data_IF_387573995163
#
_entry.id   IF_387573995163
#
_cell.length_a   1.000
_cell.length_b   1.000
_cell.length_c   1.000
_cell.angle_alpha   90.00
_cell.angle_beta   90.00
_cell.angle_gamma   90.00
#
_symmetry.space_group_name_H-M   'P 1'
#
loop_
_entity.id
_entity.type
_entity.pdbx_description
1 polymer ?
#
# COMPACT_ATOMS: atom_id res chain seq x y z
N UNK A 1 32.03 4.78 -18.09
CA UNK A 1 30.37 5.32 -18.22
C UNK A 1 30.02 4.63 -17.32
N UNK A 2 28.98 4.71 -15.72
CA UNK A 2 28.39 4.24 -14.90
C UNK A 2 27.09 4.34 -15.56
N UNK A 3 26.50 3.39 -16.51
CA UNK A 3 24.96 3.46 -16.87
C UNK A 3 24.12 3.01 -15.52
N UNK A 4 23.32 4.33 -15.68
CA UNK A 4 22.42 4.64 -14.64
C UNK A 4 21.22 4.14 -15.21
N UNK A 5 21.28 2.92 -14.81
CA UNK A 5 19.89 1.80 -14.82
C UNK A 5 18.82 3.27 -14.26
N UNK A 6 17.72 3.62 -14.95
CA UNK A 6 16.70 4.36 -14.48
C UNK A 6 15.62 3.69 -13.53
N UNK A 7 15.81 4.30 -12.02
CA UNK A 7 15.15 4.07 -11.28
C UNK A 7 13.56 3.98 -11.40
N UNK A 8 12.86 2.93 -11.63
CA UNK A 8 11.59 2.19 -11.70
C UNK A 8 11.01 3.03 -10.42
N UNK A 9 9.89 3.88 -10.55
CA UNK A 9 9.32 4.60 -9.18
C UNK A 9 7.50 3.70 -9.55
N UNK A 10 7.18 2.99 -8.09
CA UNK A 10 6.19 2.37 -7.88
C UNK A 10 4.73 2.75 -7.39
N UNK A 11 3.76 2.47 -7.48
CA UNK A 11 2.49 2.71 -6.99
C UNK A 11 2.29 1.71 -6.17
N UNK A 12 1.44 1.79 -4.87
CA UNK A 12 1.36 0.87 -4.12
C UNK A 12 -0.01 1.29 -3.65
N UNK A 13 -1.20 0.05 -4.51
CA UNK A 13 -2.26 0.12 -4.30
C UNK A 13 -3.06 -0.70 -3.70
N UNK A 14 -3.88 -0.36 -2.31
CA UNK A 14 -4.49 -1.17 -1.60
C UNK A 14 -5.69 -0.83 -1.50
N UNK A 15 -6.63 -2.09 -1.45
CA UNK A 15 -8.21 -1.61 -1.63
C UNK A 15 -8.96 -2.91 -0.39
N UNK A 16 -9.48 -2.46 0.26
CA UNK A 16 -10.66 -3.68 1.24
C UNK A 16 -11.70 -4.01 0.43
N UNK A 17 -11.78 -5.46 0.47
CA UNK A 17 -12.68 -6.11 -0.65
C UNK A 17 -13.75 -5.93 -0.69
N UNK A 18 -14.34 -5.76 1.10
CA UNK A 18 -15.57 -6.11 1.50
C UNK A 18 -16.06 -5.43 2.37
N UNK A 19 -17.26 -4.85 2.61
CA UNK A 19 -17.77 -4.14 4.04
C UNK A 19 -18.29 -4.99 5.21
N UNK A 20 -17.88 -6.15 5.37
CA UNK A 20 -18.07 -6.50 6.17
C UNK A 20 -17.64 -5.88 7.62
N UNK A 21 -18.20 -5.64 8.67
CA UNK A 21 -18.06 -4.34 9.20
C UNK A 21 -17.24 -4.19 10.67
N UNK A 22 -16.64 -5.25 11.21
CA UNK A 22 -16.86 -5.02 12.70
C UNK A 22 -15.09 -5.30 13.10
N UNK A 23 -14.61 -5.86 12.74
CA UNK A 23 -12.84 -6.18 12.88
C UNK A 23 -11.75 -5.88 12.32
N UNK A 24 -11.71 -5.58 10.98
CA UNK A 24 -11.18 -5.49 9.86
C UNK A 24 -10.38 -4.32 9.65
N UNK A 25 -10.69 -3.25 10.76
CA UNK A 25 -9.32 -1.88 10.09
C UNK A 25 -7.73 -2.71 9.93
N UNK A 26 -7.69 -3.35 11.12
CA UNK A 26 -5.95 -3.74 10.55
C UNK A 26 -5.48 -4.45 9.34
N UNK A 27 -6.24 -5.30 8.54
CA UNK A 27 -5.74 -6.04 7.44
C UNK A 27 -5.79 -5.06 6.42
N UNK A 28 -6.33 -3.73 6.09
CA UNK A 28 -5.36 -3.20 4.99
C UNK A 28 -3.95 -2.44 5.25
N UNK A 29 -3.93 -2.07 6.84
CA UNK A 29 -3.16 -1.37 6.98
C UNK A 29 -1.53 -2.58 6.92
N UNK A 30 -1.83 -3.90 7.40
CA UNK A 30 -1.26 -4.71 7.83
C UNK A 30 -0.22 -5.27 6.39
N UNK A 31 -1.53 -5.35 5.43
CA UNK A 31 -0.99 -5.83 3.94
C UNK A 31 -0.32 -4.59 3.39
N UNK A 32 -0.39 -3.42 3.52
CA UNK A 32 0.39 -2.25 3.14
C UNK A 32 2.04 -2.82 4.21
N UNK A 33 1.97 -2.52 5.15
CA UNK A 33 3.25 -2.94 5.96
C UNK A 33 4.25 -4.20 5.12
N UNK A 34 3.34 -5.33 5.14
CA UNK A 34 4.09 -6.71 4.37
C UNK A 34 4.86 -6.27 3.07
N UNK A 35 3.71 -5.15 2.24
CA UNK A 35 4.02 -5.30 0.79
C UNK A 35 5.55 -4.07 0.37
N UNK A 36 5.20 -3.32 1.53
CA UNK A 36 6.46 -2.13 1.54
C UNK A 36 8.05 -3.28 2.15
N UNK A 37 7.89 -4.25 3.37
CA UNK A 37 8.83 -4.88 3.81
C UNK A 37 9.58 -5.81 1.90
N UNK A 38 8.18 -6.42 1.82
CA UNK A 38 8.57 -6.97 0.22
C UNK A 38 9.63 -6.15 -0.76
N UNK A 39 8.71 -4.88 -1.40
CA UNK A 39 9.48 -3.88 -1.75
C UNK A 39 10.86 -3.35 -1.03
N UNK A 40 11.07 -3.25 0.26
CA UNK A 40 12.57 -3.02 0.85
C UNK A 40 13.73 -4.27 0.04
N UNK A 41 13.36 -5.49 0.31
CA UNK A 41 14.16 -6.73 0.00
C UNK A 41 13.76 -6.72 -1.51
N UNK A 42 12.95 -6.37 -2.15
CA UNK A 42 12.90 -6.77 -3.85
C UNK A 42 13.89 -5.22 -4.56
N UNK A 43 14.51 -4.07 -3.71
CA UNK A 43 14.84 -3.00 -4.46
C UNK A 43 13.44 -1.89 -5.32
N UNK A 44 12.15 -2.36 -4.72
CA UNK A 44 11.58 -1.57 -5.60
C UNK A 44 11.04 -0.47 -4.34
N UNK A 45 11.62 0.81 -5.74
CA UNK A 45 11.02 2.18 -5.12
C UNK A 45 9.66 2.32 -5.38
N UNK A 46 8.82 2.34 -4.16
CA UNK A 46 7.56 2.63 -3.63
C UNK A 46 7.82 4.21 -3.48
N UNK A 47 6.96 5.12 -4.32
CA UNK A 47 7.19 6.21 -4.25
C UNK A 47 5.33 7.02 -3.74
N UNK A 48 4.79 5.66 -3.36
CA UNK A 48 2.89 6.51 -3.41
C UNK A 48 2.47 5.37 -3.01
N UNK A 49 1.70 5.42 -2.01
CA UNK A 49 0.75 4.41 -1.59
C UNK A 49 -0.36 5.24 -1.65
N UNK A 50 -1.50 4.60 -2.51
CA UNK A 50 -3.12 5.09 -2.61
C UNK A 50 -3.92 3.80 -1.85
N UNK A 51 -4.62 4.24 -0.72
CA UNK A 51 -5.52 3.07 0.14
C UNK A 51 -6.93 3.66 -0.89
N UNK A 52 -7.60 2.62 -1.03
CA UNK A 52 -9.62 3.06 -0.86
C UNK A 52 -10.05 2.11 0.14
N UNK A 53 -10.21 3.02 1.26
CA UNK A 53 -11.16 2.86 2.07
C UNK A 53 -12.61 3.29 1.68
N UNK A 54 -13.67 2.15 2.74
CA UNK A 54 -14.87 2.53 2.02
C UNK A 54 -15.28 3.79 2.57
N UNK A 55 -16.42 4.43 2.45
CA UNK A 55 -16.33 5.65 2.49
C UNK A 55 -17.07 6.05 4.24
N UNK A 56 -17.70 5.07 4.87
CA UNK A 56 -18.01 5.15 6.12
C UNK A 56 -17.05 4.99 6.89
N UNK A 57 -15.81 4.52 6.75
CA UNK A 57 -14.56 5.13 7.53
C UNK A 57 -13.89 6.54 7.34
N UNK A 58 -13.98 7.36 6.12
CA UNK A 58 -14.10 8.44 6.10
C UNK A 58 -14.04 9.44 7.03
N UNK A 59 -15.22 9.21 7.73
CA UNK A 59 -15.63 9.61 8.73
C UNK A 59 -15.32 10.03 10.27
N UNK A 60 -14.00 8.88 10.63
CA UNK A 60 -13.57 8.74 11.92
C UNK A 60 -13.12 9.23 12.41
N UNK A 61 -12.20 10.44 12.00
CA UNK A 61 -11.20 11.19 12.00
C UNK A 61 -11.53 12.65 12.38
#
# INVERSE_FOLDING_TARGET
MEEIEPKLNYCLYARKSTESEERQVLSVESQVKEMLELAAKENINVVEIRRVLPDYLRYYN
#
